data_IF_700227274550
#
_entry.id   IF_700227274550
#
_cell.length_a   1.000
_cell.length_b   1.000
_cell.length_c   1.000
_cell.angle_alpha   90.00
_cell.angle_beta   90.00
_cell.angle_gamma   90.00
#
_symmetry.space_group_name_H-M   'P 1'
#
loop_
_entity.id
_entity.type
_entity.pdbx_description
1 polymer ?
#
# COMPACT_ATOMS: atom_id res chain seq x y z
N UNK A 1 -21.99 -9.02 -11.97
CA UNK A 1 -21.90 -7.45 -11.49
C UNK A 1 -20.28 -7.13 -11.18
N UNK A 2 -19.50 -7.01 -11.86
CA UNK A 2 -17.87 -6.96 -11.77
C UNK A 2 -17.95 -5.76 -10.21
N UNK A 3 -17.47 -5.93 -9.56
CA UNK A 3 -16.42 -4.73 -8.19
C UNK A 3 -15.08 -5.40 -8.15
N UNK A 4 -14.39 -4.24 -9.02
CA UNK A 4 -12.97 -4.23 -8.41
C UNK A 4 -12.55 -3.64 -7.51
N UNK A 5 -12.11 -4.16 -6.41
CA UNK A 5 -12.03 -3.15 -4.70
C UNK A 5 -9.97 -3.53 -4.73
N UNK A 6 -9.62 -2.38 -4.48
CA UNK A 6 -7.93 -2.65 -4.29
C UNK A 6 -7.94 -2.76 -2.50
N UNK A 7 -7.82 -4.33 -2.84
CA UNK A 7 -7.11 -4.58 -1.25
C UNK A 7 -5.83 -4.22 -0.81
N UNK A 8 -5.68 -3.60 0.34
CA UNK A 8 -4.49 -2.79 1.00
C UNK A 8 -3.79 -4.08 1.79
N UNK A 9 -3.60 -5.54 1.15
CA UNK A 9 -2.56 -6.20 1.45
C UNK A 9 -1.46 -6.19 0.40
N UNK A 10 -1.16 -4.93 0.23
CA UNK A 10 0.07 -4.60 -0.49
C UNK A 10 1.23 -5.22 0.29
N UNK A 11 1.87 -5.95 -0.32
CA UNK A 11 3.19 -6.35 0.38
C UNK A 11 4.34 -5.41 -0.68
N UNK A 12 4.67 -4.37 0.13
CA UNK A 12 5.99 -3.26 -0.35
C UNK A 12 7.32 -4.61 0.06
N UNK A 13 7.84 -5.14 -0.82
CA UNK A 13 9.54 -5.90 -0.39
C UNK A 13 10.35 -4.93 -1.08
N UNK A 14 10.52 -4.56 -0.42
CA UNK A 14 11.77 -3.91 -1.14
C UNK A 14 13.06 -5.30 -1.26
N UNK A 15 13.84 -5.70 -2.52
CA UNK A 15 14.59 -6.40 -2.93
C UNK A 15 15.66 -5.60 -3.18
N UNK A 16 16.30 -5.76 -2.35
CA UNK A 16 17.75 -5.07 -2.14
C UNK A 16 18.99 -6.39 -2.61
N UNK A 17 19.31 -6.10 -4.04
CA UNK A 17 20.56 -7.01 -4.06
C UNK A 17 21.95 -6.66 -4.00
N UNK A 18 22.69 -7.46 -3.40
CA UNK A 18 23.91 -7.03 -2.84
C UNK A 18 25.28 -7.53 -4.17
N UNK A 19 25.00 -5.93 -5.17
CA UNK A 19 26.15 -6.54 -5.98
C UNK A 19 27.46 -5.88 -5.96
N UNK A 20 28.59 -6.67 -6.00
CA UNK A 20 29.65 -7.03 -5.69
C UNK A 20 30.40 -5.64 -6.62
N UNK A 21 31.36 -5.69 -5.67
CA UNK A 21 32.80 -4.38 -6.06
C UNK A 21 31.93 -2.89 -6.10
N UNK A 22 32.68 -2.28 -5.08
CA UNK A 22 33.08 -0.71 -5.66
C UNK A 22 31.89 0.10 -4.92
N UNK A 23 31.03 -0.26 -4.25
CA UNK A 23 29.37 1.05 -3.75
C UNK A 23 29.52 0.90 -2.58
N UNK A 24 29.20 1.94 -1.98
CA UNK A 24 29.04 1.43 -0.08
C UNK A 24 27.85 0.78 -0.24
N UNK A 25 27.56 -0.13 1.21
CA UNK A 25 25.91 -1.08 0.83
C UNK A 25 24.94 -0.17 1.30
N UNK A 26 24.24 -0.55 0.06
CA UNK A 26 22.86 0.33 0.07
C UNK A 26 21.99 -0.70 1.45
N UNK A 27 21.63 0.00 2.22
CA UNK A 27 21.22 -1.09 3.53
C UNK A 27 20.22 -1.54 3.50
N UNK A 28 20.01 -2.82 4.08
CA UNK A 28 19.22 -3.83 3.60
C UNK A 28 17.82 -3.03 4.85
N UNK A 29 17.28 -2.24 4.37
CA UNK A 29 15.94 -1.68 5.04
C UNK A 29 14.78 -3.43 5.45
N UNK A 30 14.66 -3.40 6.72
CA UNK A 30 13.51 -4.44 7.00
C UNK A 30 12.21 -3.84 6.94
N UNK A 31 11.33 -4.50 6.19
CA UNK A 31 10.01 -4.12 5.73
C UNK A 31 9.20 -3.54 7.22
N UNK A 32 9.29 -4.11 8.65
CA UNK A 32 8.72 -3.94 10.20
C UNK A 32 9.74 -2.23 10.19
N UNK A 33 10.44 -1.93 9.37
CA UNK A 33 11.37 -0.73 10.13
C UNK A 33 10.73 0.26 9.33
N UNK A 34 9.73 0.35 8.29
CA UNK A 34 9.44 1.46 7.64
C UNK A 34 7.75 1.06 6.76
N UNK A 35 7.26 0.22 7.40
CA UNK A 35 5.49 0.05 7.42
C UNK A 35 5.16 -0.93 8.87
N UNK A 36 4.44 -0.12 9.15
CA UNK A 36 3.79 -0.64 10.43
C UNK A 36 2.15 -1.61 10.44
N UNK A 37 2.62 -2.45 10.15
CA UNK A 37 0.86 -3.21 9.85
C UNK A 37 0.37 -3.19 11.03
N UNK A 38 0.91 -3.40 12.35
CA UNK A 38 -0.35 -3.94 13.61
C UNK A 38 -0.90 -2.29 13.30
N UNK A 39 -0.13 -0.53 13.44
CA UNK A 39 -1.13 -0.04 13.07
C UNK A 39 -1.18 0.19 12.35
N UNK A 40 -1.48 -0.33 10.76
CA UNK A 40 -2.49 -0.61 9.59
C UNK A 40 -3.86 -0.66 9.82
N UNK A 41 -3.40 -1.86 10.43
CA UNK A 41 -4.54 -2.77 10.88
C UNK A 41 -5.89 -1.85 11.93
N UNK A 42 -5.68 -1.53 12.66
CA UNK A 42 -6.08 -0.70 13.64
C UNK A 42 -6.65 0.42 12.94
N UNK A 43 -5.81 1.28 11.99
CA UNK A 43 -6.09 2.29 11.62
C UNK A 43 -7.60 1.91 10.46
N UNK A 44 -7.24 0.79 10.24
CA UNK A 44 -8.64 0.63 8.61
C UNK A 44 -10.07 0.13 9.43
N UNK A 45 -9.73 -0.75 10.75
CA UNK A 45 -10.98 -1.15 11.63
C UNK A 45 -11.42 0.31 11.64
N UNK A 46 -10.80 1.24 12.66
CA UNK A 46 -11.12 2.60 13.53
C UNK A 46 -11.83 3.36 12.47
N UNK A 47 -11.25 3.60 10.72
CA UNK A 47 -11.61 4.11 9.84
C UNK A 47 -13.29 3.61 9.39
N UNK A 48 -13.67 2.25 9.24
CA UNK A 48 -14.54 1.77 9.22
C UNK A 48 -15.70 1.70 10.11
N UNK A 49 -15.45 1.73 11.46
CA UNK A 49 -16.59 2.11 12.37
C UNK A 49 -16.86 3.59 11.98
N UNK A 50 -16.17 4.37 12.04
CA UNK A 50 -16.52 5.95 11.94
C UNK A 50 -16.86 6.20 10.94
N UNK A 51 -16.20 5.91 9.15
CA UNK A 51 -16.76 6.26 8.23
C UNK A 51 -17.71 5.22 7.42
N UNK A 52 -18.19 4.32 7.89
CA UNK A 52 -18.25 3.11 7.46
C UNK A 52 -17.98 2.81 5.93
N UNK A 53 -16.96 3.12 5.60
CA UNK A 53 -15.81 3.05 4.91
C UNK A 53 -14.94 1.86 4.80
N UNK A 54 -14.88 1.41 4.13
CA UNK A 54 -14.12 -0.01 4.29
C UNK A 54 -12.88 -0.36 2.75
N UNK A 55 -11.94 -0.10 3.51
CA UNK A 55 -10.64 -0.47 2.73
C UNK A 55 -9.80 -1.83 2.51
N UNK A 56 -11.53 -2.65 3.37
CA UNK A 56 -10.31 -4.41 3.31
C UNK A 56 -11.78 -4.91 2.36
N UNK A 57 -12.60 -3.99 1.86
CA UNK A 57 -14.01 -4.59 1.08
C UNK A 57 -13.64 -5.79 0.65
N UNK A 58 -12.58 -5.84 -0.25
CA UNK A 58 -12.69 -6.47 -1.19
C UNK A 58 -12.71 -7.94 -1.21
N UNK A 59 -11.62 -8.45 0.16
CA UNK A 59 -11.47 -10.02 0.78
C UNK A 59 -13.11 -10.15 1.52
N UNK A 60 -13.94 -8.96 1.78
CA UNK A 60 -15.54 -9.69 2.39
C UNK A 60 -16.36 -9.89 1.08
N UNK A 61 -16.26 -9.21 -0.06
CA UNK A 61 -16.89 -9.25 -1.28
C UNK A 61 -17.92 -10.87 -1.23
N UNK A 62 -16.75 -11.87 -1.36
CA UNK A 62 -17.13 -12.97 -1.71
C UNK A 62 -18.27 -13.61 -0.69
N UNK A 63 -18.44 -13.33 0.74
CA UNK A 63 -19.20 -13.23 1.73
C UNK A 63 -20.44 -12.27 1.55
N UNK A 64 -20.53 -11.14 1.25
CA UNK A 64 -21.42 -10.19 0.95
C UNK A 64 -22.28 -10.43 -0.37
N UNK A 65 -21.01 -11.23 -1.42
CA UNK A 65 -22.18 -11.87 -2.17
C UNK A 65 -23.05 -13.08 -2.32
N UNK A 66 -22.63 -13.96 -1.88
CA UNK A 66 -23.11 -15.08 -0.77
C UNK A 66 -24.36 -15.32 -0.01
N UNK A 67 -24.21 -13.62 0.72
CA UNK A 67 -25.56 -13.74 1.70
C UNK A 67 -26.98 -12.63 0.78
N UNK A 68 -26.30 -12.30 -0.54
CA UNK A 68 -27.26 -11.35 -1.84
C UNK A 68 -27.41 -12.64 -2.67
N UNK A 69 -27.12 -13.90 -2.68
CA UNK A 69 -28.09 -15.09 -3.07
C UNK A 69 -27.74 -15.22 -4.46
N UNK A 70 -26.02 -14.77 -4.31
CA UNK A 70 -25.45 -15.33 -5.88
C UNK A 70 -24.90 -16.58 -5.12
N UNK A 71 -24.70 -17.18 -6.63
CA UNK A 71 -24.01 -18.67 -7.02
C UNK A 71 -22.74 -18.59 -7.44
N UNK A 72 -21.66 -19.15 -7.52
CA UNK A 72 -20.80 -19.65 -7.99
C UNK A 72 -19.96 -18.51 -8.10
N UNK A 73 -20.02 -18.39 -6.81
CA UNK A 73 -19.08 -16.89 -6.31
C UNK A 73 -17.28 -17.39 -6.74
N UNK A 74 -16.52 -16.87 -7.14
CA UNK A 74 -15.00 -16.82 -7.25
C UNK A 74 -14.68 -16.04 -7.33
N UNK A 75 -13.52 -15.67 -5.86
CA UNK A 75 -12.31 -14.57 -5.76
C UNK A 75 -11.28 -14.78 -6.58
N UNK A 76 -10.19 -13.69 -6.88
CA UNK A 76 -8.94 -13.77 -7.78
C UNK A 76 -8.52 -13.00 -6.79
N UNK A 77 -7.10 -12.83 -6.77
CA UNK A 77 -6.31 -11.67 -6.37
C UNK A 77 -5.56 -11.76 -7.79
N UNK A 78 -5.13 -10.23 -8.11
CA UNK A 78 -4.68 -9.73 -9.78
C UNK A 78 -3.18 -10.46 -9.34
N UNK A 79 -2.36 -11.05 -10.04
CA UNK A 79 -1.21 -11.52 -10.48
C UNK A 79 -0.14 -10.39 -10.73
N UNK A 80 -0.62 -9.04 -11.02
CA UNK A 80 0.25 -7.94 -11.85
C UNK A 80 1.24 -7.52 -10.19
N UNK A 81 2.71 -7.38 -10.42
CA UNK A 81 3.58 -7.26 -9.53
C UNK A 81 4.61 -6.26 -10.25
N UNK A 82 4.77 -5.25 -9.75
CA UNK A 82 5.70 -3.96 -10.40
C UNK A 82 7.12 -4.05 -9.62
N UNK A 83 8.02 -4.19 -10.49
CA UNK A 83 9.49 -4.11 -10.15
C UNK A 83 10.22 -2.72 -11.04
N UNK A 84 10.73 -2.27 -9.57
CA UNK A 84 11.59 -1.20 -10.08
C UNK A 84 12.91 -1.25 -10.04
N UNK A 85 13.80 -1.98 -10.68
CA UNK A 85 15.34 -1.76 -10.54
C UNK A 85 16.36 0.08 -10.96
N UNK A 86 17.11 -0.39 -9.91
CA UNK A 86 17.86 1.16 -9.37
C UNK A 86 18.90 1.05 -11.18
N UNK A 87 19.38 -0.05 -11.40
CA UNK A 87 20.57 0.01 -12.14
C UNK A 87 19.76 -0.19 -13.78
N UNK A 88 18.24 0.01 -13.86
CA UNK A 88 17.54 -0.25 -15.18
C UNK A 88 16.64 1.30 -14.78
N UNK A 89 17.39 2.34 -16.28
CA UNK A 89 16.90 3.47 -17.04
C UNK A 89 16.41 3.62 -17.96
N UNK A 90 15.16 3.23 -18.38
CA UNK A 90 14.72 3.05 -19.64
C UNK A 90 13.02 3.51 -19.55
N UNK A 91 12.34 3.84 -20.53
CA UNK A 91 10.96 4.41 -20.34
C UNK A 91 10.22 3.91 -19.89
N UNK A 92 10.04 2.30 -19.52
CA UNK A 92 9.67 1.43 -19.25
C UNK A 92 9.69 1.65 -17.90
N UNK A 93 10.39 1.81 -17.07
CA UNK A 93 10.97 1.77 -15.62
C UNK A 93 10.39 2.97 -15.04
N UNK A 94 10.67 4.40 -16.20
CA UNK A 94 10.17 5.51 -15.61
C UNK A 94 8.54 5.44 -15.70
N UNK A 95 8.07 5.10 -16.48
CA UNK A 95 6.43 4.75 -16.36
C UNK A 95 6.34 4.24 -15.33
N UNK A 96 6.43 2.62 -15.26
CA UNK A 96 6.27 2.31 -13.52
C UNK A 96 6.80 3.48 -12.57
N UNK A 97 7.53 3.76 -12.24
CA UNK A 97 7.62 4.78 -11.18
C UNK A 97 6.90 6.02 -11.37
N UNK A 98 6.38 6.79 -12.36
CA UNK A 98 5.55 7.68 -12.78
C UNK A 98 4.16 7.33 -12.36
N UNK A 99 3.59 5.85 -12.86
CA UNK A 99 2.39 5.04 -12.09
C UNK A 99 2.04 5.25 -10.29
N UNK A 100 3.29 4.95 -10.11
CA UNK A 100 3.55 4.93 -8.46
C UNK A 100 3.49 5.78 -7.64
N UNK A 101 3.84 6.89 -8.20
CA UNK A 101 3.95 8.37 -8.04
C UNK A 101 1.91 8.98 -7.81
N UNK A 102 1.43 8.56 -9.01
CA UNK A 102 0.11 9.02 -9.29
C UNK A 102 -0.63 8.23 -8.17
N UNK A 103 0.11 6.89 -7.34
CA UNK A 103 -0.51 6.23 -6.68
C UNK A 103 -0.49 6.31 -5.18
N UNK A 104 0.14 7.59 -5.32
CA UNK A 104 0.20 8.46 -3.71
C UNK A 104 1.97 8.02 -3.42
N UNK A 105 2.89 7.33 -3.55
CA UNK A 105 4.52 7.24 -3.40
C UNK A 105 5.23 8.41 -3.62
N UNK A 106 6.05 8.76 -2.29
CA UNK A 106 7.10 9.38 -3.03
C UNK A 106 6.59 11.16 -2.55
N UNK A 107 5.39 10.83 -2.20
CA UNK A 107 4.54 12.24 -1.70
C UNK A 107 5.70 12.65 -0.81
N UNK A 108 5.62 14.41 -0.77
CA UNK A 108 6.38 15.09 0.05
C UNK A 108 5.56 16.03 1.25
N UNK A 109 5.28 15.46 2.63
CA UNK A 109 4.36 16.87 3.26
C UNK A 109 5.17 17.61 3.76
N UNK A 110 4.00 18.87 3.28
CA UNK A 110 4.45 19.81 4.12
C UNK A 110 4.52 20.13 5.81
N UNK A 111 4.60 21.14 6.50
CA UNK A 111 4.29 21.00 8.06
C UNK A 111 2.52 21.16 8.73
N UNK A 112 1.71 22.20 7.40
CA UNK A 112 0.19 22.18 7.59
C UNK A 112 -0.29 20.56 7.28
N UNK A 113 0.60 19.95 6.24
CA UNK A 113 0.16 19.11 5.72
C UNK A 113 0.30 17.68 6.87
N UNK A 114 1.60 17.71 7.61
CA UNK A 114 1.64 17.01 8.72
C UNK A 114 0.87 16.74 9.71
N UNK A 115 0.46 18.23 10.10
CA UNK A 115 -0.46 18.32 11.70
C UNK A 115 -1.60 18.21 11.17
N UNK A 116 -1.76 18.13 9.72
CA UNK A 116 -3.29 17.62 9.28
C UNK A 116 -3.56 16.39 9.59
N UNK A 117 -2.37 15.64 8.89
CA UNK A 117 -3.03 14.41 8.90
C UNK A 117 -2.53 13.91 10.57
N UNK A 118 -1.69 13.72 12.07
CA UNK A 118 -2.06 14.11 12.98
C UNK A 118 -3.44 14.33 13.66
N UNK A 119 -3.78 15.46 13.72
CA UNK A 119 -4.89 15.73 13.68
C UNK A 119 -5.90 14.35 13.24
N UNK A 120 -5.92 14.28 11.67
CA UNK A 120 -6.76 13.25 11.36
C UNK A 120 -6.23 11.67 12.33
N UNK A 121 -5.34 11.22 12.48
CA UNK A 121 -5.18 10.30 13.43
C UNK A 121 -5.67 10.26 14.61
N UNK A 122 -5.50 11.21 15.48
CA UNK A 122 -6.39 11.74 16.63
C UNK A 122 -8.00 11.75 16.50
N UNK A 123 -7.99 12.21 15.40
CA UNK A 123 -9.56 11.94 15.41
C UNK A 123 -10.31 10.65 15.27
N UNK A 124 -9.48 9.46 14.69
CA UNK A 124 -9.54 8.46 15.21
C UNK A 124 -8.71 7.42 16.06
N UNK A 125 -8.94 8.57 17.02
CA UNK A 125 -8.79 8.20 18.82
C UNK A 125 -7.08 6.99 18.56
N UNK A 126 -6.21 7.77 18.32
CA UNK A 126 -5.03 7.47 18.09
C UNK A 126 -4.50 8.34 18.80
N UNK A 127 -3.80 7.95 19.66
CA UNK A 127 -2.42 8.94 20.47
C UNK A 127 -1.46 9.64 19.52
N UNK A 128 -1.42 11.02 20.14
CA UNK A 128 -0.64 12.15 19.37
C UNK A 128 0.85 11.27 19.05
N UNK A 129 1.61 10.48 20.15
CA UNK A 129 2.42 9.68 19.66
C UNK A 129 2.57 8.40 18.82
N UNK A 130 1.20 7.93 18.53
CA UNK A 130 0.98 6.94 17.82
C UNK A 130 0.96 7.48 16.49
N UNK A 131 0.31 8.74 16.40
CA UNK A 131 -0.14 9.02 15.17
C UNK A 131 1.58 9.93 14.61
N UNK A 132 2.45 10.13 15.24
CA UNK A 132 3.78 11.13 15.09
C UNK A 132 4.56 9.34 14.93
N UNK A 133 5.07 8.57 15.19
CA UNK A 133 5.46 7.50 15.47
C UNK A 133 5.48 6.89 13.44
N UNK A 134 3.64 6.41 13.56
CA UNK A 134 3.57 5.63 12.28
C UNK A 134 3.51 6.78 10.81
N UNK A 135 3.46 8.79 10.67
CA UNK A 135 3.69 9.48 10.44
C UNK A 135 5.38 9.49 9.73
N UNK A 136 6.26 9.15 10.78
CA UNK A 136 7.78 9.37 10.42
C UNK A 136 8.03 8.18 9.67
N UNK A 137 7.75 7.34 10.14
CA UNK A 137 7.68 5.81 9.10
C UNK A 137 6.96 6.02 8.02
N UNK A 138 5.99 6.80 7.54
CA UNK A 138 5.52 6.77 6.35
C UNK A 138 6.37 7.85 5.57
N UNK A 139 6.70 8.91 6.03
CA UNK A 139 7.73 10.17 5.45
C UNK A 139 8.91 9.14 5.13
N UNK A 140 9.85 8.73 5.61
CA UNK A 140 10.76 7.90 5.53
C UNK A 140 10.84 6.80 4.34
N UNK A 141 9.34 6.29 4.35
CA UNK A 141 8.85 5.16 2.87
C UNK A 141 8.83 6.07 1.72
N UNK A 142 8.67 7.13 1.99
CA UNK A 142 8.22 8.49 0.62
C UNK A 142 9.76 8.91 0.26
N UNK A 143 10.51 9.10 1.58
CA UNK A 143 11.88 9.80 1.24
C UNK A 143 12.62 8.73 0.50
N UNK A 144 12.75 7.13 0.55
CA UNK A 144 13.58 6.14 0.03
C UNK A 144 12.97 5.88 -1.38
N UNK A 145 11.63 6.16 -1.70
CA UNK A 145 11.27 6.18 -2.98
C UNK A 145 11.69 7.00 -3.79
N UNK A 146 11.73 8.46 -3.09
CA UNK A 146 12.01 9.38 -4.11
C UNK A 146 13.85 9.49 -4.68
N UNK A 147 14.78 8.37 -3.99
CA UNK A 147 15.74 8.43 -4.08
C UNK A 147 15.75 7.08 -5.19
N UNK A 148 15.04 7.59 -6.59
CA UNK A 148 15.40 6.87 -7.51
C UNK A 148 16.56 6.23 -8.14
N UNK A 149 17.72 6.64 -8.00
CA UNK A 149 18.85 6.58 -8.27
C UNK A 149 19.05 5.09 -7.61
N UNK A 150 18.88 4.55 -5.85
CA UNK A 150 19.27 3.44 -5.06
C UNK A 150 17.98 2.70 -4.68
N UNK A 151 16.96 2.78 -5.90
CA UNK A 151 15.77 2.76 -5.39
C UNK A 151 15.46 0.79 -5.92
N UNK A 152 15.24 -0.02 -5.54
CA UNK A 152 14.81 -1.52 -5.88
C UNK A 152 14.12 -2.04 -4.81
N UNK A 153 13.14 -1.88 -5.75
CA UNK A 153 11.54 -2.35 -5.27
C UNK A 153 10.27 -3.29 -5.95
N UNK A 154 9.82 -4.35 -5.15
CA UNK A 154 9.01 -4.84 -5.61
C UNK A 154 7.65 -4.39 -4.69
N UNK A 155 6.49 -4.31 -5.58
CA UNK A 155 5.27 -4.06 -5.50
C UNK A 155 4.16 -4.65 -6.13
N UNK A 156 3.22 -5.26 -5.27
CA UNK A 156 2.60 -6.23 -5.84
C UNK A 156 0.56 -5.44 -5.44
N UNK A 157 -0.33 -5.27 -5.64
CA UNK A 157 -1.12 -4.05 -5.12
C UNK A 157 -2.02 -5.11 -4.52
N UNK A 158 -2.04 -6.54 -4.51
CA UNK A 158 -3.08 -7.34 -3.84
C UNK A 158 -4.20 -6.67 -4.38
N UNK A 159 -5.31 -6.41 -5.76
CA UNK A 159 -6.09 -5.92 -6.10
C UNK A 159 -6.76 -7.53 -6.24
N UNK A 160 -8.63 -7.31 -5.20
CA UNK A 160 -9.16 -8.53 -5.66
C UNK A 160 -10.29 -8.49 -6.77
N UNK A 161 -10.68 -9.78 -6.96
CA UNK A 161 -11.68 -9.40 -8.08
C UNK A 161 -12.54 -10.62 -8.24
N UNK A 162 -13.60 -10.13 -7.72
CA UNK A 162 -15.32 -11.16 -7.34
C UNK A 162 -15.84 -11.63 -8.09
N UNK A 163 -16.59 -12.23 -8.25
CA UNK A 163 -17.18 -12.44 -9.27
C UNK A 163 -18.25 -13.93 -8.86
N UNK A 164 -19.48 -13.78 -9.67
CA UNK A 164 -20.45 -14.67 -9.37
C UNK A 164 -21.64 -14.38 -10.30
N UNK A 165 -22.46 -15.14 -10.53
CA UNK A 165 -23.92 -15.33 -11.41
C UNK A 165 -24.87 -15.34 -10.31
N UNK A 166 -25.98 -14.44 -10.79
CA UNK A 166 -27.30 -14.24 -10.49
C UNK A 166 -28.16 -14.57 -11.17
N UNK A 167 -29.25 -15.59 -10.24
CA UNK A 167 -30.82 -16.43 -10.76
C UNK A 167 -31.09 -15.31 -11.41
N UNK A 168 -31.25 -15.89 -12.77
CA UNK A 168 -32.97 -15.00 -13.43
C UNK A 168 -34.07 -15.78 -13.18
#
# INVERSE_FOLDING_TARGET
VRCSHKVLQSDLIPLFRPKGRGIKPSARIKKSNITDLGFLQILFERVHEKTKTDGNIGMKMPVIMARNNIKNIQARISDAVRIILADEKNEEQDSIYTSLQSDGFGTALNDEQKAGKINWFMELDFSREEATEYLEKEIKLNEIFRNRSELNMVYAAAMTFCFGNVRK
#
